data_IF_779687152948
#
_entry.id   IF_779687152948
#
_cell.length_a   1.000
_cell.length_b   1.000
_cell.length_c   1.000
_cell.angle_alpha   90.00
_cell.angle_beta   90.00
_cell.angle_gamma   90.00
#
_symmetry.space_group_name_H-M   'P 1'
#
loop_
_entity.id
_entity.type
_entity.pdbx_description
1 polymer ?
#
# COMPACT_ATOMS: atom_id res chain seq x y z
N UNK A 1 -23.99 -7.73 32.29
CA UNK A 1 -22.58 -7.78 32.21
C UNK A 1 -21.87 -6.78 31.67
N UNK A 2 -21.32 -5.45 32.12
CA UNK A 2 -20.52 -4.63 32.15
C UNK A 2 -19.57 -4.98 30.63
N UNK A 3 -19.49 -4.04 29.82
CA UNK A 3 -18.95 -4.37 28.48
C UNK A 3 -17.33 -4.86 28.91
N UNK A 4 -17.20 -4.25 29.77
CA UNK A 4 -15.65 -4.81 29.82
C UNK A 4 -15.25 -6.05 30.63
N UNK A 5 -16.15 -6.70 31.44
CA UNK A 5 -16.37 -7.67 31.80
C UNK A 5 -16.68 -8.67 30.65
N UNK A 6 -17.60 -8.43 29.44
CA UNK A 6 -18.17 -9.03 28.66
C UNK A 6 -16.46 -9.63 27.75
N UNK A 7 -15.98 -8.04 27.13
CA UNK A 7 -14.58 -8.57 26.47
C UNK A 7 -13.57 -9.65 27.46
N UNK A 8 -13.66 -9.33 28.76
CA UNK A 8 -12.43 -10.24 29.52
C UNK A 8 -12.84 -11.52 29.29
N UNK A 9 -14.31 -11.73 29.61
CA UNK A 9 -14.39 -13.16 29.43
C UNK A 9 -14.39 -13.99 28.17
N UNK A 10 -14.96 -13.07 26.91
CA UNK A 10 -14.56 -13.42 25.77
C UNK A 10 -13.09 -13.40 25.25
N UNK A 11 -12.13 -12.71 25.54
CA UNK A 11 -10.72 -13.29 25.48
C UNK A 11 -10.21 -14.25 25.85
N UNK A 12 -10.72 -15.05 27.60
CA UNK A 12 -10.45 -16.08 28.33
C UNK A 12 -11.03 -17.41 27.24
N UNK A 13 -12.59 -17.20 27.02
CA UNK A 13 -12.67 -18.05 25.98
C UNK A 13 -11.92 -18.11 24.84
N UNK A 14 -11.74 -17.40 24.10
CA UNK A 14 -10.98 -17.60 23.12
C UNK A 14 -9.65 -17.99 22.94
N UNK A 15 -9.30 -17.96 24.21
CA UNK A 15 -7.79 -18.36 24.25
C UNK A 15 -7.73 -19.98 24.46
N UNK A 16 -8.80 -20.08 25.28
CA UNK A 16 -9.32 -21.83 25.30
C UNK A 16 -9.60 -22.44 24.02
N UNK A 17 -10.51 -21.68 23.33
CA UNK A 17 -10.87 -22.28 21.89
C UNK A 17 -9.43 -22.41 21.50
N UNK A 18 -8.57 -21.63 21.17
CA UNK A 18 -7.30 -22.07 20.52
C UNK A 18 -6.68 -22.61 20.92
N UNK A 19 -6.34 -23.47 22.69
CA UNK A 19 -5.76 -24.46 23.28
C UNK A 19 -6.60 -25.94 23.33
N UNK A 20 -7.98 -25.66 22.93
CA UNK A 20 -8.94 -26.86 22.17
C UNK A 20 -8.26 -27.04 21.09
N UNK A 21 -8.46 -26.35 20.59
CA UNK A 21 -8.25 -26.57 19.11
C UNK A 21 -6.23 -27.04 18.21
N UNK A 22 -5.33 -26.77 19.06
CA UNK A 22 -4.18 -27.44 19.32
C UNK A 22 -4.18 -28.69 19.61
N UNK A 23 -4.91 -29.58 20.53
CA UNK A 23 -5.15 -30.92 20.57
C UNK A 23 -5.82 -31.37 19.74
N UNK A 24 -4.58 -32.86 19.04
CA UNK A 24 -4.78 -33.92 18.28
C UNK A 24 -6.65 -34.62 18.44
N UNK A 25 -7.05 -33.98 19.54
CA UNK A 25 -8.29 -34.67 19.67
C UNK A 25 -9.35 -34.47 19.07
N UNK A 26 -10.12 -35.28 18.44
CA UNK A 26 -11.49 -34.44 17.73
C UNK A 26 -12.52 -34.19 17.64
N UNK A 27 -12.59 -34.64 19.80
CA UNK A 27 -13.88 -33.76 20.11
C UNK A 27 -13.48 -32.00 20.80
N UNK A 28 -12.28 -32.25 20.95
CA UNK A 28 -12.03 -30.75 21.51
C UNK A 28 -11.76 -30.18 20.28
N UNK A 29 -11.61 -30.57 19.29
CA UNK A 29 -12.02 -29.46 18.05
C UNK A 29 -13.60 -29.35 17.77
N UNK A 30 -14.08 -30.05 17.86
CA UNK A 30 -16.03 -30.47 17.82
C UNK A 30 -16.17 -28.81 19.19
N UNK A 31 -15.54 -29.41 19.84
CA UNK A 31 -16.40 -28.31 21.37
C UNK A 31 -15.80 -26.79 21.24
N UNK A 32 -14.86 -26.87 20.43
CA UNK A 32 -13.89 -25.13 20.19
C UNK A 32 -14.65 -24.61 18.85
N UNK A 33 -14.99 -25.32 17.89
CA UNK A 33 -15.88 -25.11 17.16
C UNK A 33 -18.00 -24.74 17.19
N UNK A 34 -18.45 -25.29 18.65
CA UNK A 34 -18.99 -24.68 19.00
C UNK A 34 -19.06 -23.87 20.24
N UNK A 35 -17.81 -23.80 21.04
CA UNK A 35 -17.86 -22.23 21.37
C UNK A 35 -17.57 -21.11 20.73
N UNK A 36 -16.91 -21.45 19.56
CA UNK A 36 -16.52 -20.30 18.60
C UNK A 36 -17.58 -19.81 17.97
N UNK A 37 -18.48 -20.48 17.68
CA UNK A 37 -19.98 -20.04 16.94
C UNK A 37 -21.02 -19.33 18.20
N UNK A 38 -21.10 -20.06 19.26
CA UNK A 38 -21.29 -19.39 20.33
C UNK A 38 -21.00 -17.97 20.84
N UNK A 39 -19.29 -17.71 21.02
CA UNK A 39 -19.23 -16.42 20.77
C UNK A 39 -19.43 -15.52 19.85
N UNK A 40 -19.37 -15.61 18.22
CA UNK A 40 -20.15 -15.32 17.39
C UNK A 40 -21.61 -14.55 17.53
N UNK A 41 -22.14 -15.57 17.87
CA UNK A 41 -23.63 -15.30 18.18
C UNK A 41 -23.89 -14.02 19.28
N UNK A 42 -23.54 -14.41 20.34
CA UNK A 42 -23.62 -13.60 21.68
C UNK A 42 -22.83 -12.47 21.31
N UNK A 43 -21.59 -12.07 20.14
CA UNK A 43 -21.08 -10.30 19.87
C UNK A 43 -22.06 -10.36 19.15
N UNK A 44 -23.20 -10.65 18.07
CA UNK A 44 -23.74 -10.18 17.27
C UNK A 44 -24.52 -8.78 16.65
N UNK A 45 -24.62 -8.81 18.02
CA UNK A 45 -25.84 -7.56 18.38
C UNK A 45 -24.32 -6.38 18.94
N UNK A 46 -23.33 -6.12 19.62
CA UNK A 46 -22.12 -5.57 19.55
C UNK A 46 -21.53 -5.13 17.89
N UNK A 47 -21.27 -6.39 17.75
CA UNK A 47 -20.91 -6.12 16.17
C UNK A 47 -21.46 -5.43 15.57
N UNK A 48 -23.03 -5.66 15.11
CA UNK A 48 -24.48 -4.93 14.14
C UNK A 48 -24.26 -3.77 14.68
N UNK A 49 -24.03 -3.05 16.15
CA UNK A 49 -24.27 -1.56 16.79
C UNK A 49 -22.71 -0.85 16.39
N UNK A 50 -21.60 -1.82 16.78
CA UNK A 50 -20.41 -0.93 16.36
C UNK A 50 -20.36 -1.22 14.46
N UNK A 51 -20.28 -1.83 13.72
CA UNK A 51 -20.63 -1.20 12.24
C UNK A 51 -21.63 -0.35 11.90
N UNK A 52 -22.49 -0.34 12.77
CA UNK A 52 -23.61 1.19 12.47
C UNK A 52 -22.80 2.41 12.79
N UNK A 53 -21.63 2.28 14.28
CA UNK A 53 -21.20 3.62 14.51
C UNK A 53 -20.25 3.61 12.92
N UNK A 54 -19.71 2.82 13.15
CA UNK A 54 -18.28 3.45 11.84
C UNK A 54 -19.13 3.79 10.34
N UNK A 55 -20.00 2.84 10.48
CA UNK A 55 -20.87 3.59 8.77
C UNK A 55 -21.26 4.88 9.27
N UNK A 56 -22.03 5.63 10.45
CA UNK A 56 -21.88 6.56 10.04
C UNK A 56 -20.68 7.06 10.18
N UNK A 57 -19.65 7.22 11.08
CA UNK A 57 -18.19 7.81 11.15
C UNK A 57 -18.05 7.89 9.15
N UNK A 58 -18.22 6.86 8.59
CA UNK A 58 -17.86 7.14 7.01
C UNK A 58 -18.75 8.69 6.37
N UNK A 59 -20.08 8.37 6.51
CA UNK A 59 -21.58 9.49 6.28
C UNK A 59 -21.27 10.37 6.73
N UNK A 60 -20.43 10.64 7.82
CA UNK A 60 -19.69 11.96 8.34
C UNK A 60 -18.48 12.68 7.60
N UNK A 61 -17.59 11.83 7.43
CA UNK A 61 -16.58 12.19 6.78
C UNK A 61 -16.67 12.26 5.26
N UNK A 62 -17.95 11.28 4.69
CA UNK A 62 -18.00 11.70 3.25
C UNK A 62 -18.50 13.45 3.23
N UNK A 63 -19.60 13.44 4.28
CA UNK A 63 -20.21 14.75 4.69
C UNK A 63 -19.00 16.09 4.88
N UNK A 64 -18.10 15.77 4.93
CA UNK A 64 -16.99 16.66 5.34
C UNK A 64 -17.40 17.14 6.50
N UNK A 65 -17.77 16.59 7.76
CA UNK A 65 -18.58 17.04 9.43
C UNK A 65 -17.30 17.47 10.16
N UNK A 66 -15.84 16.89 10.10
CA UNK A 66 -15.02 16.88 10.56
C UNK A 66 -13.36 17.69 9.97
N UNK A 67 -13.93 18.44 9.11
CA UNK A 67 -13.21 19.25 8.37
C UNK A 67 -13.35 21.04 8.66
N UNK A 68 -12.36 21.40 10.08
CA UNK A 68 -12.03 22.44 10.65
C UNK A 68 -11.15 23.16 9.55
N UNK A 69 -11.50 24.22 9.02
CA UNK A 69 -11.02 25.35 8.31
C UNK A 69 -9.83 25.65 9.14
N UNK A 70 -10.33 26.20 10.54
CA UNK A 70 -9.40 27.29 11.15
C UNK A 70 -8.40 26.11 11.95
N UNK A 71 -8.23 24.89 11.44
CA UNK A 71 -7.03 23.89 12.05
C UNK A 71 -6.35 23.69 10.87
N UNK A 72 -5.27 23.95 11.72
CA UNK A 72 -4.20 23.74 10.47
C UNK A 72 -3.76 22.13 10.13
N UNK A 73 -4.11 22.35 8.68
CA UNK A 73 -3.05 20.46 8.19
C UNK A 73 -4.53 19.70 8.91
N UNK A 74 -5.43 20.34 9.41
CA UNK A 74 -7.21 19.31 9.17
C UNK A 74 -6.63 18.19 10.10
N UNK A 75 -6.16 18.31 11.32
CA UNK A 75 -5.85 16.85 12.09
C UNK A 75 -7.21 16.36 12.69
N UNK A 76 -8.53 16.49 12.91
CA UNK A 76 -9.36 16.05 13.53
C UNK A 76 -10.15 14.99 12.00
N UNK A 77 -10.14 15.79 10.91
CA UNK A 77 -10.59 14.72 10.03
C UNK A 77 -9.21 13.70 9.48
N UNK A 78 -8.23 14.10 9.57
CA UNK A 78 -7.06 12.75 9.38
C UNK A 78 -7.31 11.60 10.52
N UNK A 79 -7.73 12.20 12.10
CA UNK A 79 -7.47 11.64 12.61
C UNK A 79 -9.17 10.33 12.37
N UNK A 80 -9.76 11.26 12.20
CA UNK A 80 -11.55 10.45 12.26
C UNK A 80 -11.01 9.28 10.99
N UNK A 81 -10.68 10.26 9.78
CA UNK A 81 -10.26 8.86 8.63
C UNK A 81 -8.78 7.52 9.18
N UNK A 82 -8.09 7.85 10.23
CA UNK A 82 -7.47 7.20 10.54
C UNK A 82 -8.18 6.11 11.36
N UNK A 83 -9.18 6.63 12.31
CA UNK A 83 -10.04 5.93 13.26
C UNK A 83 -11.28 4.82 12.16
N UNK A 84 -11.34 4.93 10.95
CA UNK A 84 -12.36 4.37 10.05
C UNK A 84 -11.30 3.70 9.16
N UNK A 85 -10.06 4.16 9.46
CA UNK A 85 -9.14 2.88 8.81
C UNK A 85 -8.80 2.04 9.34
N UNK A 86 -8.41 2.00 10.84
CA UNK A 86 -8.26 1.00 12.01
C UNK A 86 -9.09 0.15 12.19
N UNK A 87 -10.66 0.41 12.14
CA UNK A 87 -11.89 -0.13 12.27
C UNK A 87 -11.75 -1.40 10.58
N UNK A 88 -11.46 -0.92 9.59
CA UNK A 88 -11.55 -1.82 8.67
C UNK A 88 -10.60 -2.61 8.67
N UNK A 89 -9.46 -2.21 9.10
CA UNK A 89 -8.19 -3.35 9.11
C UNK A 89 -8.42 -4.31 10.53
N UNK A 90 -8.98 -4.08 11.68
CA UNK A 90 -9.49 -5.00 12.89
C UNK A 90 -10.37 -6.08 11.93
N UNK A 91 -11.74 -5.38 11.33
CA UNK A 91 -12.79 -6.24 10.25
C UNK A 91 -12.13 -6.77 9.42
N UNK A 92 -10.85 -6.90 8.74
CA UNK A 92 -10.53 -7.38 7.74
C UNK A 92 -8.87 -8.63 8.46
N UNK A 93 -8.38 -8.45 9.48
CA UNK A 93 -7.39 -8.61 9.67
C UNK A 93 -8.22 -9.89 10.67
N UNK A 94 -8.77 -9.68 11.80
CA UNK A 94 -9.23 -10.15 13.04
C UNK A 94 -10.28 -11.28 11.90
N UNK A 95 -11.21 -11.05 10.81
CA UNK A 95 -11.89 -11.55 10.71
C UNK A 95 -11.12 -13.02 9.44
N UNK A 96 -10.09 -12.56 8.59
CA UNK A 96 -9.65 -13.18 8.16
C UNK A 96 -8.78 -14.25 9.17
N UNK A 97 -8.06 -14.00 10.05
CA UNK A 97 -7.36 -15.17 11.06
C UNK A 97 -9.04 -16.16 12.00
N UNK A 98 -9.74 -15.33 12.53
CA UNK A 98 -11.21 -16.03 12.57
C UNK A 98 -12.06 -16.83 11.18
N UNK A 99 -12.08 -16.88 10.48
CA UNK A 99 -12.05 -17.58 8.99
C UNK A 99 -11.08 -18.66 9.00
N UNK A 100 -9.88 -18.54 8.95
CA UNK A 100 -8.74 -19.51 9.19
C UNK A 100 -8.82 -20.41 10.39
N UNK A 101 -9.05 -20.33 11.43
CA UNK A 101 -9.54 -20.36 12.49
C UNK A 101 -10.71 -21.99 12.00
N UNK A 102 -12.07 -21.14 11.75
CA UNK A 102 -12.86 -21.71 11.45
C UNK A 102 -12.98 -22.83 10.43
N UNK A 103 -12.12 -22.71 8.91
CA UNK A 103 -12.21 -23.42 7.86
C UNK A 103 -11.02 -24.49 8.35
N UNK A 104 -9.81 -24.11 8.96
CA UNK A 104 -8.69 -25.31 10.23
C UNK A 104 -9.11 -26.04 10.45
N UNK A 105 -10.71 -26.16 11.62
CA UNK A 105 -11.20 -26.57 12.23
C UNK A 105 -11.95 -27.77 11.04
N UNK A 106 -12.57 -26.93 10.18
CA UNK A 106 -13.58 -27.89 9.22
C UNK A 106 -12.83 -29.01 8.44
N UNK A 107 -11.52 -28.34 8.32
CA UNK A 107 -10.54 -29.20 7.40
C UNK A 107 -10.00 -30.28 7.86
N UNK A 108 -9.87 -30.24 9.28
CA UNK A 108 -9.12 -31.25 10.28
C UNK A 108 -10.05 -31.98 11.21
N UNK A 109 -11.26 -31.96 10.52
CA UNK A 109 -12.83 -32.94 11.04
C UNK A 109 -13.19 -33.64 9.89
N UNK A 110 -12.72 -33.94 8.45
CA UNK A 110 -12.99 -33.95 7.36
C UNK A 110 -11.72 -34.73 6.80
N UNK A 111 -10.59 -34.33 7.21
CA UNK A 111 -9.42 -34.60 7.02
C UNK A 111 -8.82 -34.26 5.76
N UNK A 112 -9.08 -33.21 5.54
CA UNK A 112 -8.98 -32.43 4.00
C UNK A 112 -7.62 -31.54 4.27
N UNK A 113 -6.79 -31.51 3.17
CA UNK A 113 -5.68 -30.53 3.13
C UNK A 113 -5.98 -29.04 3.05
N UNK A 114 -6.04 -28.26 3.85
CA UNK A 114 -6.45 -26.97 4.06
C UNK A 114 -6.73 -26.10 3.00
N UNK A 115 -5.49 -25.81 2.37
CA UNK A 115 -5.13 -25.35 0.95
C UNK A 115 -5.34 -25.45 -0.43
N UNK A 116 -6.42 -26.75 -0.89
CA UNK A 116 -6.46 -27.46 -1.29
C UNK A 116 -7.83 -27.36 -1.92
N UNK A 117 -8.73 -27.14 -2.79
CA UNK A 117 -9.87 -26.90 -3.75
C UNK A 117 -10.43 -25.42 -3.16
N UNK A 118 -11.78 -25.58 -3.02
CA UNK A 118 -12.48 -24.70 -2.46
C UNK A 118 -12.21 -23.98 -1.62
N UNK A 119 -11.75 -24.86 -0.54
CA UNK A 119 -11.05 -23.54 0.69
C UNK A 119 -9.81 -23.15 0.85
N UNK A 120 -8.68 -23.80 -0.43
CA UNK A 120 -8.08 -22.76 -0.50
C UNK A 120 -8.21 -21.56 -1.37
N UNK A 121 -9.27 -21.91 -1.89
CA UNK A 121 -9.60 -20.73 -2.45
C UNK A 121 -10.30 -19.35 -1.94
N UNK A 122 -11.00 -20.35 -1.27
CA UNK A 122 -11.68 -18.92 -0.12
C UNK A 122 -10.74 -18.35 0.72
N UNK A 123 -9.58 -19.25 1.30
CA UNK A 123 -8.51 -18.55 2.29
C UNK A 123 -7.75 -17.36 1.34
N UNK A 124 -7.22 -17.92 -0.05
CA UNK A 124 -6.52 -17.20 -0.87
C UNK A 124 -7.13 -15.41 -1.09
N UNK A 125 -9.25 -15.70 -1.24
CA UNK A 125 -9.37 -14.49 -1.61
C UNK A 125 -9.87 -13.54 -0.16
N UNK A 126 -9.71 -14.66 0.82
CA UNK A 126 -9.73 -13.63 2.03
C UNK A 126 -8.30 -13.10 2.58
N UNK A 127 -7.32 -13.97 1.99
CA UNK A 127 -6.10 -12.79 2.18
C UNK A 127 -5.73 -11.51 1.34
N UNK A 128 -6.13 -11.65 0.29
CA UNK A 128 -6.48 -10.21 -0.67
C UNK A 128 -7.29 -9.34 -0.20
N UNK A 129 -8.42 -9.86 1.19
CA UNK A 129 -9.35 -9.19 1.46
C UNK A 129 -8.42 -8.09 2.99
N UNK A 130 -7.34 -9.39 3.19
CA UNK A 130 -6.83 -8.97 4.49
C UNK A 130 -6.22 -7.90 3.59
N UNK A 131 -5.25 -8.09 2.69
CA UNK A 131 -4.05 -6.58 2.47
C UNK A 131 -4.38 -5.52 1.82
N UNK A 132 -5.51 -5.73 0.75
CA UNK A 132 -6.68 -4.74 0.76
C UNK A 132 -6.83 -3.62 2.22
N UNK A 133 -7.45 -4.55 3.29
CA UNK A 133 -7.42 -3.86 4.90
C UNK A 133 -6.39 -2.87 5.48
N UNK A 134 -5.56 -3.67 5.54
CA UNK A 134 -3.73 -3.23 5.65
C UNK A 134 -3.83 -1.68 4.87
N UNK A 135 -3.62 -1.79 3.74
CA UNK A 135 -3.62 -0.57 2.62
C UNK A 135 -4.39 0.19 2.78
N UNK A 136 -5.61 0.05 3.11
CA UNK A 136 -6.65 1.13 3.65
C UNK A 136 -6.47 1.78 4.80
N UNK A 137 -5.87 0.81 5.56
CA UNK A 137 -5.68 1.50 7.37
C UNK A 137 -4.37 2.54 7.29
N UNK A 138 -3.38 2.29 6.44
CA UNK A 138 -2.35 2.92 6.92
C UNK A 138 -2.40 4.25 5.48
N UNK A 139 -2.90 4.49 5.00
CA UNK A 139 -3.31 5.31 3.69
C UNK A 139 -3.09 6.44 3.99
N UNK A 140 -3.76 6.89 5.49
CA UNK A 140 -3.92 8.38 5.74
C UNK A 140 -2.44 8.59 6.91
N UNK A 141 -1.67 8.29 7.06
CA UNK A 141 -0.30 7.96 7.57
C UNK A 141 0.77 8.47 7.00
N UNK A 142 0.89 8.14 5.96
CA UNK A 142 1.90 8.20 5.04
C UNK A 142 1.51 8.27 3.45
N UNK A 143 0.81 9.29 3.30
CA UNK A 143 0.28 9.57 2.07
C UNK A 143 1.17 9.73 0.65
N UNK A 144 2.64 10.34 1.16
CA UNK A 144 3.28 10.47 0.03
C UNK A 144 3.97 9.37 -0.17
N UNK A 145 4.02 8.27 0.76
CA UNK A 145 4.70 7.03 0.20
C UNK A 145 3.94 6.41 -0.56
N UNK A 146 2.81 6.52 -0.45
CA UNK A 146 1.93 5.57 -1.45
C UNK A 146 2.03 6.02 -2.82
N UNK A 147 2.17 7.10 -2.91
CA UNK A 147 2.39 7.49 -4.31
C UNK A 147 3.69 6.89 -4.65
N UNK A 148 4.50 6.93 -4.11
CA UNK A 148 5.88 5.86 -5.01
C UNK A 148 6.02 4.86 -4.92
N UNK A 149 5.34 4.04 -3.64
CA UNK A 149 5.65 2.99 -3.55
C UNK A 149 4.18 1.92 -5.40
N UNK A 150 3.49 2.24 -5.30
CA UNK A 150 2.57 1.62 -6.06
C UNK A 150 3.18 1.19 -7.60
N UNK A 151 3.93 1.89 -7.99
CA UNK A 151 4.71 1.22 -9.21
C UNK A 151 5.64 -0.17 -8.81
N UNK A 152 6.29 0.35 -8.26
CA UNK A 152 6.72 -1.32 -7.21
C UNK A 152 5.81 -2.33 -6.76
N UNK A 153 4.78 -1.80 -6.01
CA UNK A 153 4.14 -2.66 -6.11
C UNK A 153 3.36 -3.44 -7.46
N UNK A 154 2.93 -2.91 -8.44
CA UNK A 154 2.53 -3.32 -9.95
C UNK A 154 3.74 -4.01 -10.38
N UNK A 155 5.02 -4.10 -9.91
CA UNK A 155 5.84 -4.26 -11.02
C UNK A 155 6.38 -5.86 -10.47
N UNK A 156 6.04 -5.72 -9.15
CA UNK A 156 5.99 -7.61 -7.77
C UNK A 156 4.56 -8.22 -8.28
N UNK A 157 3.55 -7.69 -8.63
CA UNK A 157 2.51 -8.31 -8.88
C UNK A 157 2.75 -9.07 -10.58
N UNK A 158 3.35 -8.31 -11.27
CA UNK A 158 3.55 -8.40 -12.46
C UNK A 158 5.05 -9.11 -12.94
N UNK A 159 5.73 -9.94 -12.04
CA UNK A 159 7.01 -9.78 -12.24
C UNK A 159 7.03 -11.60 -12.98
N UNK A 160 6.03 -12.15 -11.85
CA UNK A 160 5.58 -13.68 -12.34
C UNK A 160 4.74 -14.04 -13.67
N UNK A 161 4.00 -12.75 -14.07
CA UNK A 161 3.14 -13.35 -15.36
C UNK A 161 3.89 -12.45 -16.23
N UNK A 162 5.12 -11.93 -16.26
CA UNK A 162 5.70 -11.25 -17.64
C UNK A 162 6.72 -12.14 -17.83
N UNK A 163 7.46 -12.64 -18.83
CA UNK A 163 8.14 -13.43 -19.47
C UNK A 163 9.33 -12.43 -19.39
N UNK A 164 9.21 -11.40 -19.96
CA UNK A 164 10.38 -10.44 -20.24
C UNK A 164 9.20 -8.63 -20.32
N UNK A 165 10.32 -7.99 -19.32
CA UNK A 165 9.81 -6.65 -19.40
C UNK A 165 9.69 -5.85 -20.35
N UNK A 166 11.32 -6.25 -21.64
CA UNK A 166 11.59 -5.81 -22.04
C UNK A 166 10.11 -6.33 -23.20
N UNK A 167 9.15 -6.83 -23.45
CA UNK A 167 8.64 -7.09 -24.48
C UNK A 167 7.39 -5.94 -24.44
N UNK A 168 6.56 -5.44 -26.03
CA UNK A 168 5.93 -4.36 -25.83
C UNK A 168 4.24 -4.82 -24.86
N UNK A 169 3.94 -6.21 -25.24
CA UNK A 169 3.03 -6.49 -24.49
C UNK A 169 3.34 -6.57 -22.97
N UNK A 170 4.12 -6.48 -22.33
CA UNK A 170 3.88 -6.34 -21.02
C UNK A 170 4.49 -5.33 -20.54
N UNK A 171 4.90 -4.49 -21.39
CA UNK A 171 4.79 -2.97 -21.02
C UNK A 171 3.51 -2.33 -21.26
N UNK A 172 2.70 -2.95 -21.84
CA UNK A 172 1.07 -2.23 -21.96
C UNK A 172 0.55 -2.48 -20.84
N UNK A 173 0.01 -4.06 -20.47
CA UNK A 173 0.00 -4.94 -19.33
C UNK A 173 0.56 -3.70 -17.94
N UNK A 174 1.48 -3.48 -17.74
CA UNK A 174 2.16 -2.36 -16.43
C UNK A 174 1.62 -1.64 -16.65
N UNK A 175 1.73 -0.64 -17.76
CA UNK A 175 1.38 0.71 -17.73
C UNK A 175 -0.42 0.82 -17.69
N UNK A 176 -1.15 0.32 -18.13
CA UNK A 176 -2.68 -0.29 -17.48
C UNK A 176 -2.63 -0.65 -16.20
N UNK A 177 -2.45 -1.60 -16.04
CA UNK A 177 -2.04 -1.79 -14.34
C UNK A 177 -1.83 -0.38 -13.58
N UNK A 178 -0.47 0.00 -13.84
CA UNK A 178 -0.07 1.56 -12.97
C UNK A 178 -1.47 2.47 -12.99
N UNK A 179 -2.06 2.88 -14.45
CA UNK A 179 -3.09 4.15 -14.57
C UNK A 179 -4.31 3.22 -13.78
N UNK A 180 -4.47 2.12 -13.43
CA UNK A 180 -6.00 1.47 -12.81
C UNK A 180 -5.87 1.82 -10.98
N UNK A 181 -4.56 1.34 -10.71
CA UNK A 181 -4.32 1.61 -9.70
C UNK A 181 -3.97 3.07 -8.40
N UNK A 182 -3.41 4.26 -10.02
CA UNK A 182 -3.63 4.87 -9.34
C UNK A 182 -4.79 5.83 -9.41
N UNK A 183 -5.86 5.60 -10.25
CA UNK A 183 -7.27 5.87 -10.51
C UNK A 183 -8.00 5.39 -9.01
N UNK A 184 -7.69 4.47 -8.34
CA UNK A 184 -7.91 3.80 -7.28
C UNK A 184 -7.40 4.47 -6.10
N UNK A 185 -5.95 5.03 -6.11
CA UNK A 185 -5.19 5.68 -4.92
C UNK A 185 -6.30 7.16 -5.11
N UNK A 186 -6.58 8.02 -5.61
CA UNK A 186 -6.78 8.99 -6.29
C UNK A 186 -8.28 9.08 -5.49
N UNK A 187 -9.49 8.01 -6.12
CA UNK A 187 -10.47 7.81 -5.45
C UNK A 187 -10.00 7.78 -4.23
N UNK A 188 -9.55 6.86 -3.46
CA UNK A 188 -9.22 6.97 -2.21
C UNK A 188 -8.84 7.88 -1.18
N UNK A 189 -7.93 9.03 -1.44
CA UNK A 189 -8.06 10.10 -0.97
C UNK A 189 -8.40 11.25 -1.04
N UNK A 190 -8.22 12.02 0.16
CA UNK A 190 -9.22 13.52 0.04
C UNK A 190 -8.24 14.74 -0.75
N UNK A 191 -8.63 15.50 -1.33
CA UNK A 191 -8.31 16.67 -1.95
C UNK A 191 -7.02 17.09 -0.97
N UNK A 192 -7.25 17.91 -0.26
CA UNK A 192 -6.11 17.90 0.84
C UNK A 192 -4.71 17.19 0.85
N UNK A 193 -4.91 15.86 1.08
CA UNK A 193 -4.28 14.67 1.11
C UNK A 193 -3.22 14.72 -0.46
N UNK A 194 -3.87 14.79 -1.39
CA UNK A 194 -3.47 14.97 -2.88
C UNK A 194 -2.86 16.03 -3.16
N UNK A 195 -2.98 17.33 -2.45
CA UNK A 195 -2.21 18.83 -2.40
C UNK A 195 -0.85 18.59 -1.79
N UNK A 196 -0.89 17.60 -0.76
CA UNK A 196 0.59 17.55 -0.12
C UNK A 196 1.10 16.64 -1.07
N UNK A 197 0.61 15.48 -1.57
CA UNK A 197 1.52 14.53 -2.42
C UNK A 197 2.41 15.59 -3.26
N UNK A 198 1.44 16.21 -4.42
CA UNK A 198 1.74 17.73 -5.10
C UNK A 198 2.97 18.47 -5.04
N UNK A 199 2.83 19.26 -3.56
CA UNK A 199 3.48 19.69 -3.24
C UNK A 199 4.57 19.30 -2.46
N UNK A 200 4.87 18.02 -2.02
CA UNK A 200 6.04 17.29 -1.48
C UNK A 200 6.46 16.20 -2.71
N UNK A 201 6.05 16.59 -4.01
CA UNK A 201 6.67 15.86 -5.10
C UNK A 201 7.74 16.21 -5.85
N UNK A 202 7.90 17.31 -5.38
CA UNK A 202 9.33 18.26 -5.73
C UNK A 202 10.35 17.07 -5.62
N UNK A 203 10.80 17.53 -4.40
CA UNK A 203 11.90 16.76 -3.03
C UNK A 203 11.89 15.11 -3.50
N UNK A 204 10.76 14.43 -3.30
CA UNK A 204 10.37 13.19 -3.67
C UNK A 204 11.12 12.57 -4.85
N UNK A 205 10.19 13.48 -5.65
CA UNK A 205 10.12 13.31 -7.09
C UNK A 205 12.12 13.04 -7.80
N UNK A 206 12.65 13.99 -7.28
CA UNK A 206 13.99 13.92 -7.29
C UNK A 206 14.96 13.30 -6.79
N UNK A 207 14.68 12.70 -5.23
CA UNK A 207 15.18 11.74 -5.09
C UNK A 207 14.58 10.02 -5.21
N UNK A 208 13.79 9.89 -5.59
CA UNK A 208 13.43 8.59 -6.70
C UNK A 208 13.96 8.89 -8.04
N UNK A 209 13.88 9.80 -9.13
CA UNK A 209 15.03 9.70 -10.16
C UNK A 209 16.04 9.58 -9.67
N UNK A 210 16.41 9.82 -8.79
CA UNK A 210 17.83 9.09 -8.57
C UNK A 210 18.71 8.17 -7.97
N UNK A 211 17.75 7.54 -6.87
CA UNK A 211 17.58 6.42 -6.01
C UNK A 211 17.13 5.26 -7.08
N UNK A 212 16.46 5.21 -7.93
CA UNK A 212 15.82 4.36 -8.98
C UNK A 212 16.83 3.95 -9.86
N UNK A 213 17.13 4.79 -11.12
CA UNK A 213 18.98 4.36 -11.25
C UNK A 213 19.84 3.90 -10.80
N UNK A 214 20.32 4.45 -9.94
CA UNK A 214 21.35 4.25 -8.38
C UNK A 214 21.31 2.44 -8.05
N UNK A 215 19.72 2.35 -7.84
CA UNK A 215 19.47 0.62 -7.68
C UNK A 215 19.20 -0.08 -8.85
N UNK A 216 18.87 -0.08 -9.76
CA UNK A 216 18.28 -0.61 -10.96
C UNK A 216 19.62 -0.58 -11.81
N UNK A 217 20.12 0.01 -12.10
CA UNK A 217 21.75 -0.12 -13.07
C UNK A 217 22.82 0.10 -12.31
N UNK A 218 23.11 0.66 -11.26
CA UNK A 218 24.78 0.58 -10.62
C UNK A 218 25.01 -0.70 -9.73
N UNK A 219 23.40 -0.94 -9.06
CA UNK A 219 23.58 -1.99 -8.30
C UNK A 219 23.50 -3.45 -8.69
N UNK A 220 22.11 -3.80 -9.22
CA UNK A 220 22.02 -4.97 -10.34
C UNK A 220 22.90 -4.94 -11.36
N UNK A 221 22.91 -4.11 -12.39
CA UNK A 221 23.49 -4.05 -13.45
C UNK A 221 24.76 -4.01 -13.41
N UNK A 222 25.64 -2.92 -12.60
CA UNK A 222 26.83 -3.39 -12.22
C UNK A 222 27.39 -4.45 -12.08
N UNK A 223 27.32 -3.92 -10.72
CA UNK A 223 27.45 -5.39 -9.21
C UNK A 223 27.56 -6.67 -9.68
N UNK A 224 26.12 -6.92 -9.95
CA UNK A 224 25.57 -8.22 -10.25
C UNK A 224 26.18 -9.00 -11.16
N UNK A 225 26.17 -8.33 -12.36
CA UNK A 225 26.72 -8.91 -14.05
C UNK A 225 28.16 -9.00 -13.34
N UNK A 226 28.82 -8.08 -13.14
CA UNK A 226 30.54 -8.29 -12.66
C UNK A 226 30.74 -9.56 -11.91
N UNK A 227 30.01 -9.70 -10.63
CA UNK A 227 30.33 -11.19 -9.89
C UNK A 227 29.95 -11.97 -10.39
N UNK A 228 28.93 -12.06 -11.28
CA UNK A 228 28.47 -13.41 -12.24
C UNK A 228 29.51 -13.44 -13.37
N UNK A 229 30.04 -12.67 -14.00
CA UNK A 229 31.66 -12.85 -14.98
C UNK A 229 32.32 -13.38 -14.23
N UNK A 230 32.88 -12.77 -12.83
CA UNK A 230 34.20 -13.24 -12.24
C UNK A 230 34.25 -14.83 -11.42
N UNK A 231 33.29 -14.85 -11.23
CA UNK A 231 32.53 -16.27 -10.85
C UNK A 231 33.28 -17.10 -11.94
N UNK A 232 32.57 -16.89 -12.82
CA UNK A 232 32.58 -17.80 -14.53
C UNK A 232 33.62 -17.37 -14.95
N UNK A 233 34.90 -16.30 -14.90
CA UNK A 233 36.02 -16.90 -14.91
C UNK A 233 36.86 -17.24 -14.08
N UNK A 234 36.48 -17.75 -12.96
CA UNK A 234 37.01 -18.27 -11.72
C UNK A 234 36.69 -19.71 -11.61
N UNK A 235 35.97 -19.87 -12.30
CA UNK A 235 34.92 -21.47 -12.51
C UNK A 235 35.24 -21.73 -14.26
N UNK A 236 36.37 -22.44 -14.59
CA UNK A 236 35.81 -22.73 -16.32
C UNK A 236 35.56 -23.87 -16.05
N UNK A 237 35.13 -24.64 -17.21
CA UNK A 237 34.69 -26.32 -17.34
C UNK A 237 35.85 -26.98 -17.90
N UNK A 238 36.23 -28.05 -16.85
CA UNK A 238 37.75 -28.45 -16.62
C UNK A 238 37.36 -29.61 -17.30
N UNK A 239 38.12 -30.40 -17.56
CA UNK A 239 38.19 -32.34 -17.44
C UNK A 239 37.97 -32.76 -16.23
N UNK A 240 38.59 -32.72 -14.99
CA UNK A 240 38.07 -33.39 -13.44
C UNK A 240 36.98 -32.37 -13.27
N UNK A 241 36.36 -31.51 -13.80
CA UNK A 241 35.10 -31.31 -13.40
C UNK A 241 33.82 -32.20 -13.99
N UNK A 242 34.16 -32.38 -15.19
CA UNK A 242 33.80 -33.35 -16.24
C UNK A 242 33.83 -34.94 -15.56
N UNK A 243 34.50 -35.25 -15.02
CA UNK A 243 34.81 -36.63 -14.30
C UNK A 243 33.96 -36.83 -13.20
N UNK A 244 33.91 -35.38 -12.32
CA UNK A 244 33.38 -35.62 -11.07
C UNK A 244 31.85 -35.55 -11.53
N UNK A 245 31.09 -34.80 -12.83
CA UNK A 245 29.99 -35.27 -12.86
C UNK A 245 29.18 -36.40 -13.61
N UNK A 246 30.30 -37.50 -13.89
CA UNK A 246 29.05 -38.61 -13.56
C UNK A 246 29.48 -39.13 -15.30
N UNK A 247 29.68 -38.48 -16.06
CA UNK A 247 30.24 -38.88 -17.40
C UNK A 247 30.74 -40.19 -17.86
N UNK A 248 30.04 -40.79 -18.71
CA UNK A 248 30.65 -42.40 -19.35
C UNK A 248 32.11 -41.79 -19.82
N UNK A 249 32.77 -43.24 -19.47
CA UNK A 249 34.33 -43.37 -19.74
C UNK A 249 34.76 -43.14 -20.94
N UNK A 250 33.87 -43.53 -22.05
CA UNK A 250 33.81 -43.10 -23.29
C UNK A 250 33.93 -42.15 -24.03
N UNK A 251 32.89 -41.07 -23.33
CA UNK A 251 32.88 -39.27 -23.42
C UNK A 251 34.20 -38.73 -23.06
N UNK A 252 34.06 -39.30 -21.79
CA UNK A 252 35.60 -38.75 -21.20
C UNK A 252 36.98 -38.80 -21.76
N UNK A 253 37.27 -40.13 -22.49
CA UNK A 253 38.13 -40.64 -23.65
C UNK A 253 38.29 -39.93 -24.91
N UNK A 254 37.47 -39.37 -24.90
CA UNK A 254 36.98 -38.68 -26.54
C UNK A 254 36.81 -37.11 -26.43
N UNK A 255 36.63 -36.84 -25.05
CA UNK A 255 37.09 -35.18 -24.80
C UNK A 255 38.27 -34.63 -24.94
N UNK A 256 39.04 -36.11 -24.18
CA UNK A 256 40.60 -36.19 -23.69
C UNK A 256 41.66 -35.63 -25.08
N UNK A 257 40.65 -36.84 -25.75
CA UNK A 257 41.55 -36.94 -27.31
C UNK A 257 41.18 -35.76 -28.31
N UNK A 258 40.55 -35.05 -27.76
CA UNK A 258 39.98 -33.68 -28.40
C UNK A 258 39.65 -32.04 -27.38
N UNK A 259 41.13 -31.79 -27.04
CA UNK A 259 40.97 -31.08 -26.09
C UNK A 259 40.06 -29.58 -26.52
N UNK A 260 40.04 -29.17 -27.68
CA UNK A 260 39.26 -28.16 -28.45
C UNK A 260 37.74 -28.43 -27.96
N UNK A 261 37.25 -29.00 -27.52
CA UNK A 261 36.04 -29.17 -27.20
C UNK A 261 35.51 -28.82 -25.69
N UNK A 262 36.75 -28.86 -24.73
CA UNK A 262 36.52 -28.23 -23.87
C UNK A 262 36.27 -26.22 -23.64
N UNK A 263 37.52 -25.93 -24.88
CA UNK A 263 37.51 -24.72 -25.20
C UNK A 263 35.89 -24.29 -26.01
N UNK A 264 35.30 -24.99 -26.93
CA UNK A 264 33.98 -25.04 -26.95
C UNK A 264 32.98 -24.98 -26.18
N UNK A 265 32.89 -25.37 -25.05
CA UNK A 265 31.94 -25.70 -24.12
C UNK A 265 32.47 -24.84 -23.68
N UNK A 266 33.20 -23.79 -23.05
CA UNK A 266 33.26 -23.08 -22.83
C UNK A 266 33.05 -21.76 -22.87
N UNK A 267 33.18 -21.63 -24.35
CA UNK A 267 32.95 -20.26 -24.95
C UNK A 267 31.30 -20.50 -25.31
N UNK A 268 30.28 -21.67 -25.67
CA UNK A 268 29.07 -21.24 -25.58
C UNK A 268 28.66 -21.39 -24.18
N UNK A 269 29.41 -21.53 -22.96
CA UNK A 269 29.09 -21.09 -22.13
C UNK A 269 28.81 -19.56 -21.47
N UNK A 270 29.75 -18.85 -21.97
CA UNK A 270 30.14 -17.73 -22.04
C UNK A 270 29.01 -16.64 -22.54
N UNK A 271 28.88 -17.65 -24.15
CA UNK A 271 27.75 -16.71 -25.04
C UNK A 271 26.39 -16.79 -24.45
N UNK A 272 25.67 -18.56 -23.73
CA UNK A 272 24.89 -18.30 -23.11
C UNK A 272 24.62 -17.27 -22.02
N UNK A 273 25.42 -17.14 -20.93
CA UNK A 273 25.36 -16.12 -19.85
C UNK A 273 25.61 -14.86 -20.26
N UNK A 274 25.88 -14.63 -21.11
CA UNK A 274 25.99 -13.15 -21.78
C UNK A 274 25.04 -12.65 -22.30
N UNK A 275 23.84 -13.78 -23.29
CA UNK A 275 22.92 -13.59 -24.03
C UNK A 275 22.08 -13.64 -22.54
N UNK A 276 21.66 -14.37 -21.20
CA UNK A 276 20.94 -14.43 -19.96
C UNK A 276 21.16 -12.61 -19.51
N UNK A 277 22.32 -12.08 -19.26
CA UNK A 277 22.78 -11.11 -18.46
C UNK A 277 22.43 -10.24 -19.25
N UNK A 278 22.37 -10.01 -20.41
CA UNK A 278 22.25 -8.93 -21.35
C UNK A 278 20.43 -9.09 -21.58
N UNK A 279 20.00 -10.06 -21.65
CA UNK A 279 18.09 -9.70 -21.74
C UNK A 279 17.79 -9.29 -19.81
N UNK A 280 19.04 -10.11 -18.92
CA UNK A 280 18.05 -9.60 -17.62
C UNK A 280 18.51 -7.65 -17.15
N UNK A 281 19.71 -7.53 -17.70
CA UNK A 281 20.24 -5.77 -17.88
C UNK A 281 18.80 -4.91 -18.78
N UNK A 282 18.59 -6.06 -19.84
CA UNK A 282 17.48 -4.67 -20.67
C UNK A 282 15.96 -5.02 -20.08
N UNK A 283 15.77 -5.93 -19.36
CA UNK A 283 14.37 -5.54 -18.68
C UNK A 283 14.79 -5.31 -16.92
N UNK A 284 16.19 -4.85 -16.51
CA UNK A 284 15.82 -3.51 -15.44
C UNK A 284 15.89 -2.10 -16.08
N UNK A 285 16.27 -2.40 -17.77
CA UNK A 285 16.84 -0.82 -17.94
C UNK A 285 15.10 -0.53 -18.18
N UNK A 286 13.78 -1.38 -19.37
CA UNK A 286 12.90 -1.14 -19.47
C UNK A 286 11.95 -1.14 -18.09
N UNK A 287 12.06 -1.37 -16.84
CA UNK A 287 11.47 -1.59 -15.31
C UNK A 287 11.57 -0.46 -15.02
N UNK A 288 12.96 0.21 -15.10
CA UNK A 288 13.38 1.48 -14.75
C UNK A 288 13.01 2.70 -15.50
N UNK A 289 12.31 2.49 -16.65
CA UNK A 289 12.07 3.47 -17.79
C UNK A 289 10.66 3.33 -16.77
N UNK A 290 9.68 2.28 -16.98
CA UNK A 290 8.41 2.14 -16.69
C UNK A 290 7.74 3.10 -14.88
N UNK A 291 9.08 2.59 -14.10
CA UNK A 291 8.79 3.15 -12.49
C UNK A 291 8.94 4.69 -12.74
N UNK A 292 9.55 5.20 -13.55
CA UNK A 292 9.99 6.72 -13.78
C UNK A 292 8.63 6.89 -14.49
N UNK A 293 8.67 6.66 -15.68
CA UNK A 293 7.05 7.16 -16.15
C UNK A 293 5.88 6.85 -15.89
N UNK A 294 5.61 5.49 -14.79
CA UNK A 294 4.92 5.72 -13.48
C UNK A 294 4.54 6.84 -12.55
N UNK A 295 5.59 7.51 -12.42
CA UNK A 295 5.86 8.52 -11.65
C UNK A 295 5.01 9.56 -12.23
N UNK A 296 5.20 10.03 -13.45
CA UNK A 296 4.91 11.01 -14.17
C UNK A 296 3.18 10.61 -14.60
N UNK A 297 2.89 9.49 -14.81
CA UNK A 297 1.47 9.15 -15.08
C UNK A 297 0.67 9.65 -13.31
N UNK A 298 0.74 9.10 -12.63
CA UNK A 298 0.48 9.59 -11.44
C UNK A 298 0.21 10.88 -11.08
N UNK A 299 1.27 11.46 -10.95
CA UNK A 299 1.62 13.32 -11.33
C UNK A 299 0.31 14.23 -11.95
N UNK A 300 0.61 13.45 -12.82
CA UNK A 300 -0.81 14.16 -13.74
C UNK A 300 -2.42 13.54 -13.65
N UNK A 301 -2.67 12.51 -13.13
CA UNK A 301 -3.62 11.97 -12.98
C UNK A 301 -3.89 13.13 -11.70
N UNK A 302 -3.51 12.82 -10.27
CA UNK A 302 -3.84 14.04 -9.16
C UNK A 302 -3.51 14.73 -9.57
N UNK A 303 -2.91 15.56 -10.11
CA UNK A 303 -2.82 16.97 -10.92
C UNK A 303 -4.20 17.43 -11.46
N UNK A 304 -4.81 16.66 -12.28
CA UNK A 304 -6.31 16.57 -13.22
C UNK A 304 -7.04 16.41 -11.98
N UNK A 305 -7.43 15.28 -10.69
CA UNK A 305 -8.39 15.54 -9.87
C UNK A 305 -8.29 16.80 -9.01
N UNK A 306 -7.11 17.25 -8.92
CA UNK A 306 -6.94 18.40 -8.12
C UNK A 306 -7.75 20.05 -8.70
N UNK A 307 -7.39 19.76 -10.08
CA UNK A 307 -8.07 20.80 -11.32
C UNK A 307 -9.66 20.79 -11.06
N UNK A 308 -10.38 19.70 -11.21
CA UNK A 308 -11.86 19.49 -10.89
C UNK A 308 -11.97 19.84 -10.12
N UNK A 309 -11.15 19.82 -8.48
CA UNK A 309 -11.87 19.91 -7.39
C UNK A 309 -11.92 21.84 -7.41
N UNK A 310 -10.64 22.76 -7.68
CA UNK A 310 -10.98 23.71 -7.80
C UNK A 310 -11.90 23.87 -8.80
N UNK A 311 -11.88 23.66 -10.02
CA UNK A 311 -13.24 23.96 -10.88
C UNK A 311 -14.48 23.74 -9.87
N UNK A 312 -14.59 22.81 -9.06
CA UNK A 312 -15.89 22.84 -8.30
C UNK A 312 -15.73 23.92 -7.28
N UNK A 313 -15.15 24.18 -6.85
CA UNK A 313 -14.85 25.01 -6.14
C UNK A 313 -15.29 26.42 -6.31
N UNK A 314 -14.55 26.68 -7.87
CA UNK A 314 -15.32 27.83 -8.20
C UNK A 314 -17.25 28.04 -8.49
N UNK A 315 -17.75 26.67 -8.63
CA UNK A 315 -18.58 27.13 -8.94
C UNK A 315 -19.57 26.90 -7.53
N UNK A 316 -18.80 26.82 -6.76
CA UNK A 316 -19.51 26.58 -5.24
C UNK A 316 -19.68 28.55 -4.73
N UNK A 317 -18.09 29.06 -5.05
CA UNK A 317 -17.87 30.14 -4.96
C UNK A 317 -18.97 31.81 -5.36
N UNK A 318 -19.34 31.15 -6.45
CA UNK A 318 -19.86 32.26 -7.45
C UNK A 318 -21.04 31.91 -6.76
N UNK A 319 -22.24 31.12 -6.40
CA UNK A 319 -22.63 30.80 -5.63
C UNK A 319 -23.26 31.23 -4.52
N UNK A 320 -22.30 31.64 -3.61
CA UNK A 320 -21.82 32.05 -2.57
C UNK A 320 -22.25 33.74 -2.98
N UNK A 321 -21.12 34.16 -3.70
CA UNK A 321 -21.14 35.28 -3.76
C UNK A 321 -22.24 36.06 -4.16
N UNK A 322 -23.77 35.55 -5.04
CA UNK A 322 -24.78 35.47 -5.20
C UNK A 322 -26.19 35.55 -4.53
N UNK A 323 -24.95 34.84 -3.63
CA UNK A 323 -26.31 34.54 -2.20
C UNK A 323 -26.42 35.46 -1.09
N UNK A 324 -27.92 35.81 -0.81
CA UNK A 324 -28.01 36.58 0.47
C UNK A 324 -27.86 35.88 1.85
N UNK A 325 -28.05 34.50 1.75
CA UNK A 325 -27.58 34.04 3.10
C UNK A 325 -26.63 32.53 2.62
N UNK A 326 -25.49 33.13 3.65
CA UNK A 326 -24.44 31.96 3.56
C UNK A 326 -23.82 31.01 4.40
N UNK A 327 -24.09 29.65 3.90
CA UNK A 327 -23.81 28.95 5.11
C UNK A 327 -22.89 28.19 5.10
N UNK A 328 -22.01 28.15 6.80
CA UNK A 328 -20.77 27.56 7.22
C UNK A 328 -20.19 26.55 5.95
N UNK A 329 -21.31 25.63 5.61
CA UNK A 329 -21.15 24.42 5.13
C UNK A 329 -20.76 24.69 3.47
N UNK A 330 -20.96 25.66 3.22
CA UNK A 330 -21.20 26.22 1.65
C UNK A 330 -19.34 26.66 1.40
N UNK A 331 -19.13 27.55 2.39
CA UNK A 331 -18.19 28.10 2.60
C UNK A 331 -16.90 26.71 2.72
N UNK A 332 -16.82 26.41 3.71
CA UNK A 332 -15.99 25.07 4.44
C UNK A 332 -15.80 24.02 2.97
N UNK A 333 -17.11 23.66 2.40
CA UNK A 333 -17.07 22.52 1.23
C UNK A 333 -16.13 23.26 -0.10
N UNK A 334 -16.34 24.70 -0.19
CA UNK A 334 -15.54 25.72 -1.19
C UNK A 334 -14.07 25.58 -0.99
N UNK A 335 -13.76 25.88 0.22
CA UNK A 335 -12.21 25.62 0.93
C UNK A 335 -11.58 24.08 0.69
N UNK A 336 -12.74 23.17 0.75
CA UNK A 336 -12.37 21.80 1.15
C UNK A 336 -11.75 21.48 -0.40
N UNK A 337 -12.53 22.41 -1.45
CA UNK A 337 -12.63 21.74 -2.77
C UNK A 337 -11.12 22.20 -3.63
N UNK A 338 -11.41 23.79 -3.15
CA UNK A 338 -10.26 25.19 -3.30
C UNK A 338 -8.92 24.97 -3.22
N UNK A 339 -8.49 24.53 -1.73
CA UNK A 339 -7.17 24.72 -1.45
C UNK A 339 -7.18 26.34 -1.06
N UNK A 340 -5.50 26.45 -0.40
CA UNK A 340 -5.39 27.54 -0.37
C UNK A 340 -5.87 28.94 -0.67
N UNK A 341 -6.12 28.93 -2.33
CA UNK A 341 -6.46 29.78 -2.73
C UNK A 341 -7.95 30.38 -2.90
N UNK A 342 -8.89 29.41 -2.37
CA UNK A 342 -10.09 29.79 -2.00
C UNK A 342 -10.39 30.57 -0.50
N UNK A 343 -9.75 29.58 0.18
CA UNK A 343 -9.06 29.55 1.77
C UNK A 343 -9.01 30.91 1.85
N UNK A 344 -7.97 31.50 1.25
CA UNK A 344 -7.45 32.90 1.54
C UNK A 344 -8.74 34.26 0.91
N UNK A 345 -9.50 33.43 -0.27
CA UNK A 345 -10.55 34.30 -0.61
C UNK A 345 -11.60 34.47 0.25
N UNK A 346 -11.91 33.37 0.83
CA UNK A 346 -12.90 33.12 1.69
C UNK A 346 -12.55 34.22 3.22
N UNK A 347 -11.14 33.33 3.86
CA UNK A 347 -10.78 34.68 4.94
C UNK A 347 -10.64 35.94 4.90
N UNK A 348 -10.49 36.53 3.33
CA UNK A 348 -10.45 37.51 3.34
C UNK A 348 -12.05 38.39 3.76
N UNK A 349 -12.59 37.85 3.58
CA UNK A 349 -13.88 38.50 4.24
C UNK A 349 -14.51 38.32 5.53
N UNK A 350 -14.73 39.48 5.99
CA UNK A 350 -14.70 39.70 7.55
C UNK A 350 -16.03 38.82 7.99
N UNK A 351 -17.14 38.97 6.99
CA UNK A 351 -18.52 37.96 7.26
C UNK A 351 -18.41 36.75 7.05
N UNK A 352 -17.88 36.13 5.95
CA UNK A 352 -17.69 34.68 6.07
C UNK A 352 -16.79 33.94 6.96
N UNK A 353 -15.48 34.99 7.24
CA UNK A 353 -14.67 34.57 8.62
C UNK A 353 -15.48 34.41 9.70
N UNK A 354 -16.17 35.41 10.48
CA UNK A 354 -17.23 35.38 11.17
C UNK A 354 -18.16 33.93 11.39
N UNK A 355 -18.56 33.69 10.39
CA UNK A 355 -19.59 32.71 10.19
C UNK A 355 -18.99 31.38 10.78
N UNK A 356 -17.35 31.36 9.70
CA UNK A 356 -16.32 30.08 10.13
C UNK A 356 -16.22 29.98 11.49
N UNK A 357 -15.23 30.91 11.97
CA UNK A 357 -15.01 30.80 13.84
C UNK A 357 -15.68 30.80 14.06
N UNK A 358 -17.22 31.66 14.40
CA UNK A 358 -18.35 31.16 15.16
C UNK A 358 -19.15 29.73 15.13
N UNK A 359 -18.95 29.24 14.16
CA UNK A 359 -19.36 28.17 14.01
C UNK A 359 -18.28 26.85 14.78
N UNK A 360 -16.47 27.20 14.52
CA UNK A 360 -15.68 26.06 14.68
C UNK A 360 -14.95 26.28 16.32
N UNK A 361 -15.52 27.22 16.75
CA UNK A 361 -15.25 27.67 18.42
C UNK A 361 -15.77 26.73 19.00
N UNK A 362 -16.97 26.36 18.49
CA UNK A 362 -17.88 25.72 19.64
C UNK A 362 -17.36 23.61 18.95
N UNK A 363 -16.56 23.80 18.58
CA UNK A 363 -16.15 21.95 18.51
C UNK A 363 -14.87 21.45 19.10
N UNK A 364 -14.47 20.23 19.03
CA UNK A 364 -13.59 20.08 19.71
C UNK A 364 -12.59 19.76 18.91
N UNK A 365 -11.44 20.41 18.43
CA UNK A 365 -10.59 20.22 18.00
C UNK A 365 -9.65 19.44 18.41
N UNK A 366 -8.81 18.51 17.46
CA UNK A 366 -8.08 17.28 17.84
C UNK A 366 -6.86 17.87 18.44
N UNK A 367 -5.92 17.91 18.56
CA UNK A 367 -4.69 18.03 19.28
C UNK A 367 -3.82 16.45 19.22
N UNK A 368 -2.83 16.36 18.29
CA UNK A 368 -1.78 15.39 17.72
C UNK A 368 -1.26 14.77 19.14
N UNK A 369 -1.72 13.81 19.55
CA UNK A 369 -0.11 13.41 20.44
C UNK A 369 0.79 12.32 20.06
N UNK A 370 0.32 11.58 18.94
CA UNK A 370 1.15 10.42 19.12
C UNK A 370 2.89 11.20 18.44
N UNK A 371 3.57 10.27 19.35
CA UNK A 371 4.97 10.44 18.88
C UNK A 371 5.69 10.69 18.19
N UNK A 372 5.75 9.87 17.15
CA UNK A 372 6.37 9.11 15.72
C UNK A 372 5.51 10.41 15.11
N UNK A 373 4.77 10.95 15.28
CA UNK A 373 4.01 12.03 14.23
C UNK A 373 4.61 13.61 14.48
N UNK A 374 4.62 13.72 16.36
CA UNK A 374 4.53 14.85 16.77
C UNK A 374 6.14 15.23 16.24
N UNK A 375 7.22 14.46 17.11
CA UNK A 375 8.52 14.43 16.93
C UNK A 375 9.15 15.06 15.28
N UNK A 376 8.94 14.56 14.03
CA UNK A 376 9.38 14.68 13.25
C UNK A 376 8.40 16.05 12.51
N UNK A 377 7.18 16.37 13.30
CA UNK A 377 6.65 17.30 12.71
C UNK A 377 7.30 18.77 12.99
N UNK A 378 7.34 18.85 14.57
CA UNK A 378 8.57 19.64 15.37
C UNK A 378 9.55 19.88 14.42
N UNK A 379 10.42 19.16 14.07
CA UNK A 379 11.86 19.24 13.70
C UNK A 379 11.40 19.81 12.06
N UNK A 380 10.87 19.46 11.21
CA UNK A 380 10.44 20.23 10.03
C UNK A 380 9.62 21.39 10.53
N UNK A 381 9.24 22.24 11.78
CA UNK A 381 8.85 23.13 12.00
C UNK A 381 9.91 24.03 12.01
N UNK A 382 11.11 23.65 12.54
CA UNK A 382 12.21 24.23 13.34
C UNK A 382 13.32 24.85 11.85
N UNK A 383 13.24 23.30 11.24
CA UNK A 383 14.08 23.19 10.02
C UNK A 383 13.22 24.59 8.97
N UNK A 384 12.20 24.99 9.32
CA UNK A 384 11.24 25.85 8.00
C UNK A 384 11.58 27.02 8.81
N UNK A 385 11.78 27.35 10.29
CA UNK A 385 11.85 28.57 10.71
C UNK A 385 12.87 29.12 10.89
N UNK A 386 14.56 28.05 10.90
CA UNK A 386 15.52 28.69 10.09
C UNK A 386 15.85 28.70 8.89
N UNK A 387 14.90 28.34 7.59
CA UNK A 387 15.07 28.71 6.82
C UNK A 387 14.64 30.33 6.66
N UNK A 388 13.12 29.45 7.24
CA UNK A 388 12.84 31.24 6.96
C UNK A 388 13.31 32.50 7.44
N UNK A 389 14.04 32.74 8.33
CA UNK A 389 15.51 33.79 8.98
C UNK A 389 16.24 33.99 7.96
N UNK A 390 16.63 32.78 6.80
CA UNK A 390 17.71 33.16 6.06
C UNK A 390 17.59 33.87 4.46
N UNK A 391 16.42 33.65 4.31
CA UNK A 391 15.55 34.26 3.69
C UNK A 391 15.22 35.51 4.02
#
# INVERSE_FOLDING_TARGET
>A
MKEETKKLISILIGYFVVILFVNENILFKFIALCISGGLVFSWKSSLATWVKIKYNLLKNIRKRNYFYVTEKGYKTDLKKRRELGSAIYALSNLGFIALIMIVSAVTSLINYPLSTGLFGIIISRAMIFALIGIILSIRNYLTGMYYYFLPWLVALITIDYVDSYSSVKSIIIFMVLVIISYIFLILLLPLHSLRKITSSTWLFGVLTTLIVPLFLEYFFKYHMVESIQKDLDSNPITLDLLNKQGLTTEILSFIKENPYIIDLMNRFREMSIAYDLNSFTSDLSTLRFLLLTSYSIGTILITLKIKLGKSKAEDIYSRIKSSGDVQYNSLRDCIFYGGDEYENKIMANSDFEAIIISKEQQLDKYIEQTWWIKYPSKFVEFSGAILKKLI
#
